data_IF_053635105463
#
_entry.id   IF_053635105463
#
_cell.length_a   1.000
_cell.length_b   1.000
_cell.length_c   1.000
_cell.angle_alpha   90.00
_cell.angle_beta   90.00
_cell.angle_gamma   90.00
#
_symmetry.space_group_name_H-M   'P 1'
#
loop_
_entity.id
_entity.type
_entity.pdbx_description
1 polymer ?
#
# COMPACT_ATOMS: atom_id res chain seq x y z
N UNK A 1 -14.23 -0.85 -16.71
CA UNK A 1 -13.13 -0.71 -15.80
C UNK A 1 -12.06 -1.27 -16.08
N UNK A 2 -11.76 -2.97 -17.26
CA UNK A 2 -11.02 -3.15 -17.78
C UNK A 2 -9.96 -2.13 -18.54
N UNK A 3 -11.35 -1.70 -20.19
CA UNK A 3 -10.80 -0.39 -21.02
C UNK A 3 -10.14 0.21 -20.04
N UNK A 4 -10.35 0.94 -19.25
CA UNK A 4 -9.66 2.03 -18.43
C UNK A 4 -8.31 1.39 -17.99
N UNK A 5 -8.36 0.32 -17.13
CA UNK A 5 -6.93 -0.06 -17.06
C UNK A 5 -5.96 -0.34 -17.94
N UNK A 6 -6.18 -1.12 -18.89
CA UNK A 6 -5.43 -1.48 -19.99
C UNK A 6 -5.07 -0.11 -21.20
N UNK A 7 -5.87 1.08 -20.90
CA UNK A 7 -5.95 2.64 -21.14
C UNK A 7 -4.43 3.69 -20.68
N UNK A 8 -4.58 2.46 -19.49
CA UNK A 8 -3.52 3.77 -18.47
C UNK A 8 -2.31 2.18 -18.01
N UNK A 9 -1.94 1.64 -18.55
CA UNK A 9 -0.92 0.32 -18.06
C UNK A 9 0.48 1.27 -18.15
N UNK A 10 0.61 2.28 -18.87
CA UNK A 10 1.97 2.87 -19.14
C UNK A 10 1.78 4.02 -19.55
N UNK A 11 2.95 5.04 -19.17
CA UNK A 11 3.14 6.25 -19.84
C UNK A 11 4.34 6.88 -19.94
N UNK A 12 4.71 8.03 -20.33
CA UNK A 12 5.89 8.65 -19.81
C UNK A 12 6.62 8.10 -18.91
N UNK A 13 5.94 8.87 -17.98
CA UNK A 13 6.48 8.60 -16.69
C UNK A 13 5.56 7.57 -15.60
N UNK A 14 5.14 6.87 -15.94
CA UNK A 14 4.12 5.67 -15.15
C UNK A 14 3.98 4.51 -15.85
N UNK A 15 3.78 3.80 -14.76
CA UNK A 15 3.42 2.42 -15.10
C UNK A 15 2.30 1.63 -14.17
N UNK A 16 1.40 0.82 -14.72
CA UNK A 16 0.52 0.36 -13.84
C UNK A 16 1.55 -1.30 -13.02
N UNK A 17 1.44 -0.96 -11.70
CA UNK A 17 1.18 -2.56 -11.09
C UNK A 17 0.51 -3.41 -11.05
N UNK A 18 -0.76 -3.02 -10.61
CA UNK A 18 -1.75 -4.08 -10.29
C UNK A 18 -3.27 -3.10 -10.39
N UNK A 19 -4.16 -3.91 -10.47
CA UNK A 19 -5.64 -4.14 -10.33
C UNK A 19 -6.28 -4.87 -9.27
N UNK A 20 -6.97 -4.32 -8.09
CA UNK A 20 -7.37 -5.34 -7.35
C UNK A 20 -9.30 -4.80 -7.94
N UNK A 21 -9.22 -5.88 -8.32
CA UNK A 21 -10.73 -6.56 -8.79
C UNK A 21 -11.07 -8.07 -8.70
N UNK A 22 -12.17 -7.85 -8.01
CA UNK A 22 -12.87 -9.42 -8.06
C UNK A 22 -12.56 -10.09 -6.71
N UNK A 23 -12.98 -11.46 -6.40
CA UNK A 23 -12.37 -12.37 -5.56
C UNK A 23 -12.04 -13.72 -6.24
N UNK A 24 -11.07 -14.66 -5.51
CA UNK A 24 -10.83 -15.68 -6.08
C UNK A 24 -12.01 -16.77 -5.52
N UNK A 25 -12.67 -17.35 -6.94
CA UNK A 25 -13.96 -18.51 -6.73
C UNK A 25 -13.71 -19.75 -6.31
N UNK A 26 -12.80 -19.55 -6.32
CA UNK A 26 -12.06 -20.97 -5.74
C UNK A 26 -10.45 -20.85 -5.02
N UNK A 27 -10.47 -22.23 -4.29
CA UNK A 27 -8.92 -22.11 -3.48
C UNK A 27 -7.65 -22.33 -5.23
N UNK A 28 -6.67 -21.13 -5.44
CA UNK A 28 -5.78 -21.02 -6.53
C UNK A 28 -4.71 -20.93 -6.38
N UNK A 29 -3.90 -22.00 -6.86
CA UNK A 29 -2.31 -21.53 -6.93
C UNK A 29 -2.16 -20.85 -8.65
N UNK A 30 -1.13 -20.43 -8.31
CA UNK A 30 -0.40 -19.15 -9.35
C UNK A 30 0.92 -19.03 -9.10
N UNK A 31 1.63 -19.68 -10.13
CA UNK A 31 2.95 -19.55 -9.20
C UNK A 31 3.77 -20.31 -8.01
N UNK A 32 4.21 -19.77 -7.22
CA UNK A 32 4.24 -20.42 -5.96
C UNK A 32 3.03 -20.02 -5.27
N UNK A 33 2.31 -18.94 -5.29
CA UNK A 33 1.25 -18.37 -4.38
C UNK A 33 0.07 -19.05 -4.36
N UNK A 34 -0.42 -19.51 -3.24
CA UNK A 34 -1.59 -19.95 -2.70
C UNK A 34 -2.87 -19.06 -2.30
N UNK A 35 -3.76 -18.92 -3.32
CA UNK A 35 -4.92 -17.75 -2.92
C UNK A 35 -5.72 -18.01 -2.71
N UNK A 36 -6.95 -18.11 -1.76
CA UNK A 36 -8.24 -18.80 -1.16
C UNK A 36 -9.18 -18.51 -1.93
N UNK A 37 -10.28 -19.10 -2.09
CA UNK A 37 -11.43 -18.64 -2.21
C UNK A 37 -11.94 -17.45 -1.36
N UNK A 38 -12.63 -16.17 -2.54
CA UNK A 38 -12.91 -14.93 -1.44
C UNK A 38 -12.10 -14.46 -1.28
N UNK A 39 -10.90 -14.79 -1.27
CA UNK A 39 -9.68 -13.61 -1.12
C UNK A 39 -9.47 -12.44 -2.63
N UNK A 40 -9.21 -11.39 -2.10
CA UNK A 40 -9.15 -10.10 -3.38
C UNK A 40 -8.10 -10.59 -4.28
N UNK A 41 -8.31 -10.85 -5.78
CA UNK A 41 -7.77 -10.60 -6.84
C UNK A 41 -6.81 -9.60 -7.31
N UNK A 42 -5.85 -9.55 -7.27
CA UNK A 42 -4.66 -8.42 -7.75
C UNK A 42 -4.09 -8.92 -9.35
N UNK A 43 -4.86 -8.15 -10.19
CA UNK A 43 -4.50 -8.67 -11.94
C UNK A 43 -3.13 -7.42 -11.88
N UNK A 44 -2.67 -8.36 -12.40
CA UNK A 44 -0.68 -7.35 -13.34
C UNK A 44 -1.42 -7.09 -14.46
N UNK A 45 -0.45 -6.55 -15.20
CA UNK A 45 -0.67 -5.72 -16.42
C UNK A 45 -1.00 -6.53 -17.66
N UNK A 46 -0.25 -8.06 -17.54
CA UNK A 46 -0.46 -8.99 -18.92
C UNK A 46 -0.92 -10.50 -18.35
N UNK A 47 -1.58 -9.99 -16.99
CA UNK A 47 -3.14 -10.76 -16.64
C UNK A 47 -4.34 -10.38 -17.31
N UNK A 48 -4.52 -8.69 -17.10
CA UNK A 48 -5.19 -7.66 -17.91
C UNK A 48 -5.48 -8.06 -18.86
N UNK A 49 -4.13 -7.47 -20.15
CA UNK A 49 -3.72 -7.91 -21.33
C UNK A 49 -4.57 -8.92 -22.08
N UNK A 50 -4.46 -10.35 -20.88
CA UNK A 50 -5.36 -11.81 -21.16
C UNK A 50 -6.66 -11.74 -21.18
N UNK A 51 -7.06 -10.69 -20.05
CA UNK A 51 -8.11 -10.87 -19.91
C UNK A 51 -8.73 -12.05 -18.58
N UNK A 52 -7.86 -12.94 -17.81
CA UNK A 52 -7.73 -14.11 -17.61
C UNK A 52 -6.39 -14.57 -16.80
N UNK A 53 -6.59 -15.68 -15.74
CA UNK A 53 -5.48 -15.38 -14.89
C UNK A 53 -5.77 -17.25 -14.90
N UNK A 54 -4.84 -18.02 -14.99
CA UNK A 54 -4.44 -19.37 -15.18
C UNK A 54 -3.77 -19.98 -13.66
N UNK A 55 -3.75 -20.69 -13.90
CA UNK A 55 -3.14 -21.09 -12.28
C UNK A 55 -3.82 -22.74 -12.14
N UNK A 56 -3.51 -23.57 -10.93
CA UNK A 56 -4.17 -24.95 -10.40
C UNK A 56 -4.55 -24.66 -9.12
N UNK A 57 -5.77 -25.72 -9.28
CA UNK A 57 -6.52 -26.17 -7.78
C UNK A 57 -5.19 -26.77 -6.82
N UNK A 58 -5.35 -26.32 -5.47
CA UNK A 58 -4.46 -27.64 -4.84
C UNK A 58 -4.30 -28.74 -5.34
N UNK A 59 -4.90 -29.32 -5.86
CA UNK A 59 -4.94 -30.91 -6.43
C UNK A 59 -4.19 -30.75 -7.87
N UNK A 60 -4.08 -29.95 -8.25
CA UNK A 60 -3.32 -29.91 -9.13
C UNK A 60 -3.78 -29.81 -10.82
N UNK A 61 -5.38 -29.60 -10.59
CA UNK A 61 -6.29 -29.56 -11.73
C UNK A 61 -6.11 -27.80 -12.36
N UNK A 62 -6.34 -27.72 -13.41
CA UNK A 62 -5.79 -26.51 -14.20
C UNK A 62 -7.41 -25.82 -14.01
N UNK A 63 -7.14 -24.46 -12.94
CA UNK A 63 -8.20 -23.62 -13.20
C UNK A 63 -7.83 -22.05 -13.65
N UNK A 64 -8.88 -21.34 -14.67
CA UNK A 64 -9.09 -20.54 -15.10
C UNK A 64 -10.15 -19.32 -14.27
N UNK A 65 -9.70 -18.06 -13.98
CA UNK A 65 -10.25 -17.07 -13.64
C UNK A 65 -10.12 -15.93 -14.68
N UNK A 66 -11.44 -15.80 -15.16
CA UNK A 66 -11.35 -14.53 -16.16
C UNK A 66 -12.06 -13.39 -15.92
N UNK A 67 -11.87 -12.39 -16.19
CA UNK A 67 -12.12 -10.70 -15.97
C UNK A 67 -13.73 -10.45 -15.82
N UNK A 68 -14.22 -11.52 -16.62
CA UNK A 68 -15.64 -10.99 -16.42
C UNK A 68 -16.50 -11.95 -15.78
N UNK A 69 -15.69 -13.50 -15.60
CA UNK A 69 -16.76 -14.19 -14.55
C UNK A 69 -16.23 -13.52 -13.23
N UNK A 70 -15.46 -12.39 -12.20
CA UNK A 70 -15.38 -12.10 -11.47
C UNK A 70 -15.77 -10.55 -11.44
N UNK A 71 -16.76 -10.05 -12.42
CA UNK A 71 -17.03 -9.24 -13.03
C UNK A 71 -18.35 -8.48 -12.19
N UNK A 72 -19.06 -9.62 -12.01
CA UNK A 72 -20.90 -9.48 -11.41
C UNK A 72 -20.41 -9.34 -9.98
N UNK A 73 -19.48 -9.51 -9.22
CA UNK A 73 -18.65 -9.51 -7.64
C UNK A 73 -17.53 -8.86 -7.69
N UNK A 74 -17.81 -7.70 -7.88
CA UNK A 74 -15.97 -7.23 -8.59
C UNK A 74 -15.14 -6.48 -7.10
N UNK A 75 -15.81 -6.92 -6.11
CA UNK A 75 -15.29 -6.26 -4.58
C UNK A 75 -14.99 -4.99 -4.55
N UNK A 76 -13.92 -4.91 -3.91
CA UNK A 76 -12.73 -4.18 -4.06
C UNK A 76 -12.46 -3.53 -5.58
N UNK A 77 -12.33 -2.06 -5.86
CA UNK A 77 -11.64 -2.20 -6.96
C UNK A 77 -10.76 -1.25 -7.00
N UNK A 78 -9.17 -1.02 -7.14
CA UNK A 78 -8.25 -0.09 -6.70
C UNK A 78 -7.53 -0.76 -8.28
N UNK A 79 -6.78 1.07 -8.54
CA UNK A 79 -5.47 0.67 -9.46
C UNK A 79 -4.48 1.05 -8.54
N UNK A 80 -3.30 0.93 -9.12
CA UNK A 80 -1.96 0.54 -8.71
C UNK A 80 -1.00 1.43 -9.57
N UNK A 81 -0.08 2.29 -9.58
CA UNK A 81 0.68 2.75 -10.49
C UNK A 81 2.25 3.05 -9.33
N UNK A 82 3.21 2.82 -10.17
CA UNK A 82 4.13 3.72 -9.77
C UNK A 82 4.50 4.63 -10.79
N UNK A 83 4.68 6.32 -10.75
CA UNK A 83 4.87 7.16 -10.64
C UNK A 83 6.15 7.79 -11.18
N UNK A 84 7.12 8.18 -11.80
CA UNK A 84 8.48 8.76 -11.45
C UNK A 84 7.74 10.41 -11.97
N UNK A 85 8.51 10.90 -11.21
CA UNK A 85 8.38 12.77 -10.83
C UNK A 85 9.65 12.98 -11.69
N UNK A 86 9.67 13.62 -12.24
CA UNK A 86 10.74 14.04 -12.96
C UNK A 86 11.71 15.43 -12.64
N UNK A 87 10.89 16.03 -11.32
CA UNK A 87 10.76 17.23 -11.24
C UNK A 87 11.54 16.98 -9.80
N UNK A 88 10.45 16.48 -9.00
CA UNK A 88 11.35 15.93 -7.80
C UNK A 88 12.02 14.91 -7.60
N UNK A 89 12.41 14.19 -8.89
CA UNK A 89 13.29 13.17 -8.72
C UNK A 89 13.26 11.86 -8.03
N UNK A 90 11.79 11.52 -8.00
CA UNK A 90 11.77 10.73 -7.06
C UNK A 90 10.33 9.38 -7.50
N UNK A 91 10.42 8.68 -7.58
CA UNK A 91 9.15 7.33 -7.43
C UNK A 91 8.18 7.15 -6.63
N UNK A 92 6.91 7.53 -6.84
CA UNK A 92 5.84 7.28 -6.16
C UNK A 92 4.68 6.24 -6.22
N UNK A 93 4.23 5.49 -5.52
CA UNK A 93 3.24 4.73 -5.69
C UNK A 93 1.73 5.48 -5.80
N UNK A 94 1.41 5.73 -6.63
CA UNK A 94 -0.38 6.10 -6.49
C UNK A 94 -0.86 5.21 -7.11
N UNK A 95 -2.27 5.09 -6.27
CA UNK A 95 -3.51 4.30 -6.13
C UNK A 95 -4.38 5.75 -6.43
N UNK A 96 -5.15 4.72 -7.27
CA UNK A 96 -6.75 5.19 -7.97
C UNK A 96 -7.79 4.31 -7.28
N UNK A 97 -8.48 4.64 -6.32
CA UNK A 97 -9.35 4.22 -5.49
C UNK A 97 -10.40 4.38 -5.93
N UNK A 98 -11.19 3.39 -6.99
CA UNK A 98 -12.51 3.54 -8.23
C UNK A 98 -13.69 3.28 -6.81
N UNK A 99 -14.22 4.30 -6.10
CA UNK A 99 -14.97 4.44 -5.54
C UNK A 99 -16.66 3.66 -6.63
N UNK A 100 -17.08 2.52 -6.46
CA UNK A 100 -18.10 2.66 -7.46
C UNK A 100 -19.46 3.18 -6.51
N UNK A 101 -19.05 4.36 -6.38
CA UNK A 101 -20.28 5.13 -6.70
C UNK A 101 -20.90 5.99 -7.65
N UNK A 102 -22.16 5.11 -8.06
CA UNK A 102 -22.98 5.97 -8.93
C UNK A 102 -23.77 7.37 -8.44
N UNK A 103 -23.39 8.46 -8.88
CA UNK A 103 -24.39 9.56 -8.65
C UNK A 103 -25.45 9.83 -9.38
N UNK A 104 -26.65 9.79 -9.43
CA UNK A 104 -27.94 10.10 -10.38
C UNK A 104 -28.03 11.30 -10.42
N UNK A 105 -28.73 11.81 -11.04
CA UNK A 105 -29.00 13.46 -11.62
C UNK A 105 -29.70 14.19 -10.79
N UNK A 106 -30.18 13.59 -9.97
CA UNK A 106 -30.71 14.64 -8.38
C UNK A 106 -29.71 14.63 -7.47
N UNK A 107 -28.35 13.72 -7.38
CA UNK A 107 -27.18 14.21 -6.76
C UNK A 107 -27.16 13.37 -5.68
N UNK A 108 -28.32 12.16 -5.95
CA UNK A 108 -28.03 10.94 -4.80
C UNK A 108 -27.08 10.07 -5.16
N UNK A 109 -26.15 9.27 -4.19
CA UNK A 109 -24.98 9.33 -4.42
C UNK A 109 -25.07 6.95 -4.05
N UNK A 110 -24.91 6.76 -4.38
CA UNK A 110 -25.59 5.20 -4.56
C UNK A 110 -24.19 3.83 -4.75
N UNK A 111 -24.06 3.49 -3.26
CA UNK A 111 -22.44 2.76 -3.65
C UNK A 111 -23.23 0.87 -3.93
N UNK A 112 -22.64 0.77 -5.02
CA UNK A 112 -23.33 -0.94 -5.58
C UNK A 112 -22.72 -2.04 -4.92
N UNK A 113 -22.04 -1.55 -3.76
CA UNK A 113 -21.55 -3.31 -3.08
C UNK A 113 -22.47 -3.00 -2.08
N UNK A 114 -23.43 -1.74 -1.62
CA UNK A 114 -24.21 -1.63 -0.30
C UNK A 114 -23.80 -0.79 0.58
N UNK A 115 -21.81 -0.28 0.31
CA UNK A 115 -21.13 0.24 1.24
C UNK A 115 -20.96 1.58 0.74
N UNK A 116 -20.93 2.59 1.19
CA UNK A 116 -20.30 4.49 1.10
C UNK A 116 -19.32 4.53 2.61
N UNK A 117 -17.70 4.25 2.03
CA UNK A 117 -16.91 4.35 2.73
C UNK A 117 -16.38 6.12 2.56
N UNK A 118 -17.01 6.84 3.25
CA UNK A 118 -16.13 8.25 3.69
C UNK A 118 -14.67 8.51 3.78
N UNK A 119 -14.36 7.03 4.46
CA UNK A 119 -12.95 6.89 5.07
C UNK A 119 -11.67 6.71 4.35
N UNK A 120 -11.82 5.66 3.13
CA UNK A 120 -10.94 5.23 2.31
C UNK A 120 -10.26 6.13 1.32
N UNK A 121 -9.80 7.45 1.44
CA UNK A 121 -9.40 8.31 0.66
C UNK A 121 -7.81 8.02 1.71
N UNK A 122 -6.64 7.19 1.12
CA UNK A 122 -5.14 7.67 1.58
C UNK A 122 -5.19 8.65 1.24
N UNK A 123 -5.12 9.76 1.46
CA UNK A 123 -5.27 11.07 1.78
C UNK A 123 -5.06 11.68 2.74
N UNK A 124 -3.80 12.17 3.10
CA UNK A 124 -4.09 13.51 3.63
C UNK A 124 -4.92 14.65 3.70
N UNK A 125 -6.13 14.31 4.40
CA UNK A 125 -7.44 15.07 3.73
C UNK A 125 -6.46 16.66 4.15
N UNK A 126 -6.39 17.01 3.21
CA UNK A 126 -6.20 18.59 3.65
C UNK A 126 -7.62 19.02 4.04
N UNK A 127 -7.58 20.66 5.14
CA UNK A 127 -8.84 21.43 5.48
C UNK A 127 -9.64 21.29 4.68
N UNK A 128 -9.33 21.56 3.77
CA UNK A 128 -10.55 21.94 2.56
C UNK A 128 -11.65 20.68 2.37
N UNK A 129 -11.04 19.11 2.57
CA UNK A 129 -11.69 18.20 2.02
C UNK A 129 -12.79 17.48 3.46
N UNK A 130 -12.96 18.61 4.13
CA UNK A 130 -13.97 17.99 5.54
C UNK A 130 -15.13 18.19 5.40
N UNK A 131 -15.51 19.12 3.97
CA UNK A 131 -16.99 18.97 4.24
C UNK A 131 -17.72 17.72 3.15
N UNK A 132 -16.60 17.17 2.33
CA UNK A 132 -17.12 15.92 1.66
C UNK A 132 -17.23 14.83 2.36
N UNK A 133 -16.16 14.34 3.44
CA UNK A 133 -16.77 13.46 4.57
C UNK A 133 -17.46 13.69 5.58
N UNK A 134 -18.41 15.18 5.85
CA UNK A 134 -19.72 15.42 6.70
C UNK A 134 -21.05 15.12 5.64
N UNK A 135 -20.79 14.94 4.26
CA UNK A 135 -21.30 14.49 3.78
C UNK A 135 -21.87 13.15 3.28
N UNK A 136 -20.72 13.03 3.85
CA UNK A 136 -20.77 11.10 3.39
C UNK A 136 -20.97 10.54 4.38
N UNK A 137 -20.72 10.73 6.07
CA UNK A 137 -21.01 10.10 6.86
C UNK A 137 -22.18 10.51 7.74
N UNK A 138 -23.40 11.43 7.05
CA UNK A 138 -24.49 11.55 7.00
C UNK A 138 -25.14 10.18 6.17
N UNK A 139 -24.86 9.53 5.28
CA UNK A 139 -25.53 8.42 4.91
C UNK A 139 -24.85 7.01 5.19
N UNK A 140 -24.00 7.41 6.18
CA UNK A 140 -23.73 5.76 7.02
C UNK A 140 -24.94 5.20 7.98
N UNK A 141 -24.96 3.94 8.06
CA UNK A 141 -25.87 3.10 9.43
C UNK A 141 -24.97 3.12 10.38
N UNK A 142 -24.93 3.12 11.48
CA UNK A 142 -24.61 2.96 12.90
C UNK A 142 -23.63 2.14 13.10
N UNK A 143 -23.94 0.81 11.97
CA UNK A 143 -23.15 -0.57 11.87
C UNK A 143 -21.77 -0.52 11.13
N UNK A 144 -22.21 0.35 10.16
CA UNK A 144 -20.76 0.70 9.25
C UNK A 144 -19.57 1.11 9.64
N UNK A 145 -19.96 2.18 10.81
CA UNK A 145 -19.57 2.29 11.57
C UNK A 145 -17.98 1.53 12.03
N UNK A 146 -19.13 0.62 12.95
CA UNK A 146 -18.71 -0.44 13.40
C UNK A 146 -17.44 -1.20 12.68
N UNK A 147 -18.37 -2.01 11.25
CA UNK A 147 -17.39 -2.84 10.69
C UNK A 147 -16.22 -2.29 10.09
N UNK A 148 -16.30 -0.87 10.10
CA UNK A 148 -15.07 -0.40 9.13
C UNK A 148 -13.89 -0.26 10.36
N UNK A 149 -14.65 -0.20 11.91
CA UNK A 149 -13.60 -0.26 12.55
C UNK A 149 -12.65 -1.65 12.65
N UNK A 150 -13.49 -2.46 12.59
CA UNK A 150 -13.50 -3.94 13.28
C UNK A 150 -12.71 -3.99 11.74
N UNK A 151 -12.73 -3.81 10.69
CA UNK A 151 -11.91 -4.21 9.40
C UNK A 151 -10.43 -3.39 9.72
N UNK A 152 -10.48 -2.30 10.36
CA UNK A 152 -9.05 -1.78 10.59
C UNK A 152 -8.06 -2.58 11.41
N UNK A 153 -9.41 -2.95 13.06
CA UNK A 153 -8.23 -4.26 13.65
C UNK A 153 -7.86 -5.03 13.06
N UNK A 154 -8.52 -6.05 11.85
CA UNK A 154 -7.86 -6.93 11.75
C UNK A 154 -6.76 -6.27 10.86
N UNK A 155 -6.75 -5.56 10.36
CA UNK A 155 -5.34 -4.96 9.28
C UNK A 155 -4.36 -4.69 10.30
N UNK A 156 -4.37 -4.00 11.68
CA UNK A 156 -3.43 -3.63 12.66
C UNK A 156 -3.38 -4.96 13.21
N UNK A 157 -4.14 -6.29 13.26
CA UNK A 157 -3.49 -7.54 13.93
C UNK A 157 -2.43 -8.33 12.79
N UNK A 158 -2.64 -8.14 11.51
CA UNK A 158 -2.15 -8.87 10.43
C UNK A 158 -1.07 -7.99 10.26
N UNK A 159 -0.89 -6.75 10.60
CA UNK A 159 0.64 -6.08 10.61
C UNK A 159 1.11 -5.92 11.94
N UNK A 160 0.61 -6.61 12.53
CA UNK A 160 1.93 -6.80 14.40
C UNK A 160 1.79 -8.36 14.62
N UNK A 161 1.30 -9.12 13.37
CA UNK A 161 1.94 -10.84 13.58
C UNK A 161 1.97 -11.66 12.74
N UNK A 162 1.77 -10.96 10.93
CA UNK A 162 2.18 -11.92 10.19
C UNK A 162 3.05 -10.85 9.37
N UNK A 163 2.75 -10.04 8.70
CA UNK A 163 3.44 -9.07 7.54
C UNK A 163 3.97 -7.45 8.40
N UNK A 164 4.90 -8.04 9.12
CA UNK A 164 5.40 -7.16 10.45
C UNK A 164 5.65 -5.78 9.82
N UNK A 165 4.73 -4.66 10.46
CA UNK A 165 4.84 -3.06 9.82
C UNK A 165 4.29 -1.85 11.02
N UNK A 166 4.77 -1.89 11.14
CA UNK A 166 4.75 -0.55 12.65
C UNK A 166 4.47 0.72 11.92
N UNK A 167 4.49 1.17 11.03
CA UNK A 167 4.13 2.28 9.97
C UNK A 167 2.81 2.11 9.75
N UNK A 168 2.48 1.31 9.01
CA UNK A 168 1.24 0.52 8.56
C UNK A 168 -0.12 0.31 9.60
N UNK A 169 0.42 0.15 11.00
CA UNK A 169 -0.32 -0.08 12.31
C UNK A 169 -0.51 1.14 12.74
N UNK A 170 0.25 2.37 12.64
CA UNK A 170 0.27 3.55 13.28
C UNK A 170 -0.97 4.31 12.47
N UNK A 171 -0.75 3.70 11.12
CA UNK A 171 -1.94 4.63 10.00
C UNK A 171 -3.57 4.09 10.54
N UNK A 172 -3.46 2.78 10.71
CA UNK A 172 -4.34 2.15 11.55
C UNK A 172 -4.93 2.43 12.59
N UNK A 173 -4.56 2.37 13.26
CA UNK A 173 -4.30 3.17 14.59
C UNK A 173 -5.29 4.82 14.56
N UNK A 174 -4.71 5.32 14.12
CA UNK A 174 -5.17 6.98 13.84
C UNK A 174 -6.45 7.33 13.39
N UNK A 175 -6.86 6.63 12.12
CA UNK A 175 -7.72 6.36 11.98
C UNK A 175 -8.93 5.60 12.96
N UNK A 176 -8.78 4.87 13.49
CA UNK A 176 -9.62 3.61 14.93
C UNK A 176 -9.58 4.89 15.70
N UNK A 177 -8.49 5.63 16.17
CA UNK A 177 -9.01 6.48 17.59
C UNK A 177 -9.44 7.70 17.29
N UNK A 178 -9.55 8.46 16.61
CA UNK A 178 -10.04 9.32 15.58
C UNK A 178 -11.50 8.83 15.43
N UNK A 179 -11.84 7.97 15.11
CA UNK A 179 -13.20 7.46 14.79
C UNK A 179 -13.94 6.70 15.87
N UNK A 180 -13.35 6.24 16.99
CA UNK A 180 -14.33 5.69 18.39
C UNK A 180 -13.39 6.89 19.95
N UNK A 181 -12.97 8.16 19.53
CA UNK A 181 -13.09 9.50 20.28
C UNK A 181 -11.91 9.45 21.26
N UNK A 182 -10.75 8.28 20.79
CA UNK A 182 -9.55 8.68 21.49
C UNK A 182 -8.59 9.07 20.55
N UNK A 183 -9.05 11.01 21.14
CA UNK A 183 -8.40 11.82 19.96
C UNK A 183 -7.02 11.90 20.93
N UNK A 184 -6.21 11.88 21.86
CA UNK A 184 -4.64 12.13 22.41
C UNK A 184 -4.24 11.14 21.55
N UNK A 185 -4.48 9.88 21.57
CA UNK A 185 -3.34 8.56 20.93
C UNK A 185 -3.70 8.81 19.26
N UNK A 186 -4.81 9.39 18.61
CA UNK A 186 -4.58 10.23 17.31
C UNK A 186 -4.13 11.11 17.05
N UNK A 187 -3.80 12.16 18.14
CA UNK A 187 -3.15 13.54 17.90
C UNK A 187 -1.69 13.17 17.77
N UNK A 188 -1.07 12.11 18.55
CA UNK A 188 -0.03 11.52 18.93
C UNK A 188 0.06 11.12 17.54
N UNK A 189 0.08 10.16 16.87
CA UNK A 189 -0.23 9.11 15.79
C UNK A 189 -0.02 10.04 14.59
N UNK A 190 -0.68 11.42 14.80
CA UNK A 190 -0.64 12.39 13.68
C UNK A 190 0.74 12.79 13.43
N UNK A 191 0.99 13.55 14.88
CA UNK A 191 1.97 13.83 15.04
C UNK A 191 3.39 13.25 14.61
N UNK A 192 3.36 12.16 14.40
CA UNK A 192 4.26 10.56 14.01
C UNK A 192 4.83 11.24 12.76
N UNK A 193 3.54 11.30 11.97
CA UNK A 193 3.55 11.81 10.45
C UNK A 193 3.43 13.08 9.99
N UNK A 194 3.38 14.16 10.90
CA UNK A 194 4.23 15.35 10.89
C UNK A 194 5.47 15.43 11.05
N UNK A 195 6.18 14.97 11.07
CA UNK A 195 7.75 14.65 11.81
C UNK A 195 8.08 14.25 10.42
N UNK A 196 9.62 14.34 10.56
CA UNK A 196 10.96 13.69 9.37
C UNK A 196 10.40 12.18 9.43
N UNK A 197 10.07 11.60 9.72
CA UNK A 197 9.62 10.16 10.37
C UNK A 197 8.65 9.82 8.79
N UNK A 198 8.37 10.75 8.38
CA UNK A 198 7.20 10.58 7.58
C UNK A 198 7.82 10.02 5.88
N UNK A 199 9.50 10.78 5.67
CA UNK A 199 9.89 9.98 4.92
C UNK A 199 10.56 8.63 5.30
N UNK A 200 10.40 8.14 5.95
CA UNK A 200 10.77 6.50 6.07
C UNK A 200 9.37 5.80 5.53
N UNK A 201 8.32 6.82 5.51
CA UNK A 201 7.57 5.43 4.43
C UNK A 201 7.59 5.82 3.37
N UNK A 202 8.51 6.74 2.97
CA UNK A 202 9.07 6.43 1.48
C UNK A 202 9.74 5.25 1.22
N UNK A 203 10.34 4.65 1.99
CA UNK A 203 11.54 3.77 2.19
C UNK A 203 10.69 2.34 1.55
N UNK A 204 9.42 2.21 2.32
CA UNK A 204 8.47 1.28 1.48
C UNK A 204 8.32 1.43 -0.09
N UNK A 205 7.89 2.73 -0.48
CA UNK A 205 7.45 2.67 -1.61
C UNK A 205 8.82 2.38 -2.62
N UNK A 206 9.90 2.99 -2.42
CA UNK A 206 11.12 2.51 -3.20
C UNK A 206 11.20 0.80 -3.28
N UNK A 207 11.25 0.37 -1.95
CA UNK A 207 11.32 -1.26 -1.91
C UNK A 207 10.40 -1.90 -3.03
N UNK A 208 9.15 -1.25 -3.12
CA UNK A 208 7.66 -1.83 -3.83
C UNK A 208 8.35 -1.49 -5.23
N UNK A 209 8.74 -0.31 -5.54
CA UNK A 209 9.10 0.23 -6.88
C UNK A 209 10.53 -0.73 -7.32
N UNK A 210 11.39 -1.11 -6.62
CA UNK A 210 12.39 -2.11 -7.13
C UNK A 210 11.65 -3.82 -7.41
N UNK A 211 10.93 -4.03 -6.45
CA UNK A 211 10.21 -4.92 -7.20
C UNK A 211 9.56 -4.55 -8.57
N UNK A 212 8.94 -4.22 -8.75
CA UNK A 212 8.44 -3.52 -10.23
C UNK A 212 9.54 -3.52 -10.92
N UNK A 213 10.35 -2.60 -10.79
CA UNK A 213 11.50 -2.69 -11.97
C UNK A 213 11.98 -3.93 -12.52
N UNK A 214 12.18 -4.48 -11.29
CA UNK A 214 12.83 -5.60 -11.89
C UNK A 214 12.01 -6.84 -12.84
N UNK A 215 10.66 -6.53 -13.32
CA UNK A 215 9.64 -7.27 -14.04
C UNK A 215 10.22 -6.87 -15.61
N UNK A 216 10.23 -8.10 -15.93
CA UNK A 216 10.58 -7.81 -17.82
C UNK A 216 9.72 -6.55 -18.76
N UNK A 217 10.60 -5.48 -19.33
CA UNK A 217 9.61 -4.69 -19.88
C UNK A 217 8.93 -3.96 -19.25
N UNK A 218 9.79 -3.40 -17.78
CA UNK A 218 9.19 -2.63 -17.21
C UNK A 218 10.02 -1.43 -18.06
N UNK A 219 9.21 0.04 -17.62
CA UNK A 219 9.69 1.65 -18.16
C UNK A 219 10.65 2.07 -17.03
N UNK A 220 10.55 1.64 -16.15
CA UNK A 220 11.02 2.11 -14.77
C UNK A 220 12.39 1.72 -15.12
N UNK A 221 13.73 2.71 -15.42
CA UNK A 221 14.89 2.57 -15.54
C UNK A 221 15.60 2.29 -14.08
N UNK A 222 16.79 1.68 -14.36
CA UNK A 222 18.17 1.66 -13.15
C UNK A 222 18.25 3.39 -13.10
N UNK A 223 18.51 3.61 -13.72
CA UNK A 223 18.70 5.36 -13.91
C UNK A 223 17.63 5.93 -12.65
N UNK A 224 16.49 5.77 -13.02
CA UNK A 224 15.57 6.38 -11.75
C UNK A 224 15.45 5.86 -10.54
N UNK A 225 15.20 4.08 -10.32
CA UNK A 225 16.10 3.81 -9.10
C UNK A 225 16.80 4.67 -8.61
N UNK A 226 18.49 4.60 -9.00
CA UNK A 226 19.67 5.66 -8.14
C UNK A 226 19.19 6.35 -7.85
N UNK A 227 18.48 7.68 -8.99
CA UNK A 227 17.81 8.45 -8.63
C UNK A 227 16.76 8.60 -7.42
N UNK A 228 16.01 8.25 -7.37
CA UNK A 228 15.14 7.73 -6.10
C UNK A 228 15.61 7.75 -5.16
N UNK A 229 16.92 6.52 -5.03
CA UNK A 229 17.01 6.31 -3.51
C UNK A 229 18.32 7.10 -3.38
N UNK A 230 19.27 8.26 -4.46
CA UNK A 230 19.65 9.64 -4.15
C UNK A 230 19.17 10.16 -3.53
N UNK A 231 17.80 10.75 -3.94
CA UNK A 231 16.69 11.57 -3.13
C UNK A 231 16.64 11.21 -1.63
N UNK A 232 15.53 9.96 -1.94
CA UNK A 232 15.73 9.49 0.27
C UNK A 232 17.13 9.26 1.00
N UNK A 233 17.88 9.45 0.35
CA UNK A 233 19.20 9.32 1.14
C UNK A 233 19.00 10.78 1.78
N UNK A 234 19.02 11.78 1.05
CA UNK A 234 19.10 13.30 1.06
C UNK A 234 18.16 13.92 1.85
N UNK A 235 16.69 13.12 1.86
CA UNK A 235 15.49 13.38 2.28
C UNK A 235 15.41 13.10 3.97
N UNK A 236 16.39 11.67 4.14
CA UNK A 236 16.57 11.20 5.73
C UNK A 236 17.79 11.81 6.20
N UNK A 237 19.04 12.53 5.80
CA UNK A 237 19.60 13.05 6.05
C UNK A 237 19.19 14.80 6.50
N UNK A 238 18.29 14.97 5.71
CA UNK A 238 17.55 16.16 6.38
C UNK A 238 16.77 16.14 7.25
N UNK A 239 16.12 15.04 7.65
CA UNK A 239 14.99 14.92 8.73
C UNK A 239 15.37 14.18 9.31
N UNK A 240 16.25 13.53 9.81
CA UNK A 240 17.24 12.75 10.69
C UNK A 240 18.63 13.31 11.33
N UNK A 241 18.81 13.36 12.59
CA UNK A 241 19.96 13.12 12.97
C UNK A 241 20.78 12.50 13.97
N UNK A 242 22.04 12.08 14.30
CA UNK A 242 22.74 11.58 15.05
C UNK A 242 22.96 9.95 14.25
N UNK A 243 22.63 9.05 15.36
CA UNK A 243 22.80 7.68 15.03
C UNK A 243 21.66 7.19 14.08
N UNK A 244 20.46 7.40 14.11
CA UNK A 244 19.62 6.82 13.21
C UNK A 244 20.06 7.50 12.20
N UNK A 245 20.16 8.50 11.66
CA UNK A 245 20.54 9.39 10.12
C UNK A 245 21.57 8.41 9.86
N UNK A 246 22.70 7.92 10.43
CA UNK A 246 23.74 7.51 9.81
C UNK A 246 23.48 6.04 9.61
N UNK A 247 23.03 5.16 10.67
CA UNK A 247 22.53 4.07 10.34
C UNK A 247 21.59 3.67 9.28
N UNK A 248 20.90 4.49 8.82
CA UNK A 248 19.42 4.14 7.30
C UNK A 248 20.33 4.95 6.72
N UNK A 249 21.11 6.22 6.33
CA UNK A 249 22.28 6.61 5.49
C UNK A 249 23.07 5.28 5.22
N UNK A 250 23.98 4.74 6.08
CA UNK A 250 24.68 3.71 4.93
C UNK A 250 23.85 2.21 4.25
N UNK A 251 22.90 1.99 5.06
CA UNK A 251 22.34 0.91 4.36
C UNK A 251 21.81 1.27 3.18
N UNK A 252 20.99 2.63 3.42
CA UNK A 252 20.51 2.81 1.86
C UNK A 252 21.77 3.09 0.37
N UNK A 253 23.12 3.92 0.72
CA UNK A 253 23.86 3.69 0.15
C UNK A 253 24.58 2.17 0.26
N UNK A 254 24.49 1.19 0.89
CA UNK A 254 24.51 0.37 0.40
C UNK A 254 23.47 -0.53 -0.63
N UNK A 255 22.44 -0.20 -0.69
CA UNK A 255 21.14 -0.48 -1.53
C UNK A 255 21.55 0.04 -2.94
N UNK A 256 21.80 1.34 -2.78
CA UNK A 256 22.42 2.25 -4.43
C UNK A 256 23.57 1.41 -5.05
N UNK A 257 24.09 1.57 -3.76
CA UNK A 257 25.35 0.76 -4.82
C UNK A 257 25.21 -0.59 -5.69
N UNK A 258 24.64 -1.65 -4.59
CA UNK A 258 24.22 -2.91 -5.32
C UNK A 258 22.87 -2.78 -6.34
N UNK A 259 22.33 -1.74 -6.21
CA UNK A 259 21.20 -1.25 -7.86
C UNK A 259 22.40 -0.70 -8.52
N UNK A 260 22.91 -0.17 -8.62
CA UNK A 260 24.22 0.64 -9.46
C UNK A 260 24.79 -0.79 -9.96
N UNK A 261 25.11 -1.81 -9.78
CA UNK A 261 25.84 -2.89 -10.11
C UNK A 261 25.76 -3.49 -11.44
N UNK A 262 26.20 -2.67 -12.48
CA UNK A 262 26.18 -3.42 -14.10
C UNK A 262 26.45 -4.94 -14.00
N UNK A 263 27.01 -5.68 -13.57
CA UNK A 263 27.50 -6.90 -14.08
C UNK A 263 26.53 -7.37 -13.88
N UNK A 264 25.59 -7.44 -12.98
CA UNK A 264 24.19 -8.08 -12.63
C UNK A 264 22.78 -7.97 -14.35
N UNK A 265 22.46 -8.64 -14.96
CA UNK A 265 21.28 -8.85 -15.65
C UNK A 265 19.99 -8.89 -14.67
N UNK A 266 20.17 -9.09 -13.69
CA UNK A 266 18.64 -8.62 -13.04
C UNK A 266 19.17 -7.16 -11.93
N UNK A 267 18.36 -6.78 -12.03
CA UNK A 267 18.34 -5.83 -10.98
C UNK A 267 18.09 -6.04 -9.10
N UNK A 268 17.51 -7.02 -8.87
CA UNK A 268 17.27 -7.38 -7.64
C UNK A 268 18.64 -8.53 -7.61
N UNK A 269 19.55 -8.20 -6.71
CA UNK A 269 20.81 -8.87 -6.51
C UNK A 269 20.09 -9.63 -5.13
N UNK A 270 20.77 -10.49 -5.02
CA UNK A 270 21.17 -10.91 -3.12
C UNK A 270 21.52 -9.93 -2.43
N UNK A 271 22.37 -9.14 -2.63
CA UNK A 271 22.96 -7.95 -2.25
C UNK A 271 21.86 -6.94 -1.64
N UNK A 272 21.03 -6.47 -2.90
CA UNK A 272 20.08 -5.59 -3.05
C UNK A 272 18.93 -6.10 -1.93
N UNK A 273 18.61 -7.25 -1.98
CA UNK A 273 17.25 -7.80 -1.07
C UNK A 273 17.86 -7.80 0.41
N UNK A 274 19.46 -7.76 0.97
CA UNK A 274 19.72 -8.01 2.19
C UNK A 274 19.93 -6.63 2.56
N UNK A 275 20.10 -5.61 1.47
CA UNK A 275 20.55 -4.52 1.94
C UNK A 275 18.85 -3.62 2.17
N UNK A 276 17.81 -4.19 1.30
CA UNK A 276 16.25 -3.50 1.41
C UNK A 276 15.78 -4.34 2.80
N UNK A 277 16.20 -5.07 3.00
CA UNK A 277 15.78 -6.14 4.65
C UNK A 277 15.97 -5.26 5.52
N UNK A 278 17.41 -4.17 5.50
CA UNK A 278 18.04 -4.02 6.56
C UNK A 278 17.15 -2.88 6.78
N UNK A 279 17.31 -1.92 5.48
CA UNK A 279 16.54 -0.47 5.79
C UNK A 279 14.99 -0.44 6.43
N UNK A 280 14.16 -2.18 6.10
CA UNK A 280 13.26 -2.25 6.06
C UNK A 280 13.14 -2.25 7.70
N UNK A 281 13.50 -3.20 8.27
CA UNK A 281 13.88 -3.50 9.75
C UNK A 281 14.08 -2.00 10.84
N UNK A 282 14.77 -1.43 10.39
CA UNK A 282 15.35 -0.07 10.80
C UNK A 282 14.31 1.16 10.92
N UNK A 283 13.22 1.55 10.07
CA UNK A 283 12.44 2.08 9.65
C UNK A 283 11.34 1.18 10.70
N UNK A 284 11.77 -0.10 10.54
CA UNK A 284 9.93 -0.92 11.53
C UNK A 284 10.26 -1.04 13.13
N UNK A 285 11.29 -0.57 13.64
CA UNK A 285 12.03 0.15 14.59
C UNK A 285 11.42 1.11 15.04
N UNK A 286 12.16 2.23 14.50
CA UNK A 286 11.76 3.32 14.32
C UNK A 286 10.24 3.79 15.21
N UNK A 287 9.20 3.29 14.32
CA UNK A 287 7.83 3.22 14.20
C UNK A 287 7.44 2.86 15.60
N UNK A 288 8.19 1.53 15.86
CA UNK A 288 8.00 0.81 16.93
C UNK A 288 8.22 1.43 18.23
N UNK A 289 9.30 1.76 18.49
CA UNK A 289 9.98 2.83 19.62
C UNK A 289 9.01 3.75 19.71
N UNK A 290 8.52 4.77 18.96
CA UNK A 290 7.96 5.71 19.16
C UNK A 290 6.22 5.37 19.10
N UNK A 291 5.65 4.09 18.76
CA UNK A 291 4.48 3.58 19.36
C UNK A 291 4.52 3.16 20.50
N UNK A 292 5.24 2.56 21.22
CA UNK A 292 5.65 2.04 22.07
C UNK A 292 5.88 2.91 23.56
N UNK A 293 5.89 4.19 23.15
CA UNK A 293 6.79 5.30 23.78
C UNK A 293 5.11 5.77 24.58
N UNK A 294 4.19 5.89 24.15
CA UNK A 294 2.68 6.34 24.67
C UNK A 294 2.06 4.59 24.93
N UNK A 295 2.14 4.60 26.40
CA UNK A 295 1.29 3.48 27.28
C UNK A 295 0.15 2.79 26.38
N UNK A 296 -0.71 3.17 26.24
CA UNK A 296 -2.34 3.41 25.90
C UNK A 296 -2.17 3.16 24.35
N UNK A 297 -1.05 3.91 23.53
CA UNK A 297 -1.07 2.86 22.32
C UNK A 297 -0.38 1.61 22.51
N UNK A 298 0.68 1.15 23.26
CA UNK A 298 1.31 0.06 23.35
C UNK A 298 0.49 -1.13 23.89
N UNK A 299 -0.71 -0.83 25.22
CA UNK A 299 -1.57 -2.08 25.58
C UNK A 299 -2.26 -2.12 24.53
N UNK A 300 -3.31 -1.00 23.81
CA UNK A 300 -4.07 -1.17 22.43
C UNK A 300 -3.26 -2.33 21.38
N UNK A 301 -2.26 -1.96 21.28
CA UNK A 301 -1.43 -3.10 20.21
C UNK A 301 -1.22 -4.53 21.04
N UNK A 302 -0.63 -4.82 22.35
CA UNK A 302 -0.56 -5.97 23.19
C UNK A 302 -1.72 -6.52 23.16
N UNK A 303 -2.90 -6.21 23.14
CA UNK A 303 -4.46 -6.71 22.77
C UNK A 303 -4.26 -7.63 21.92
N UNK A 304 -4.02 -7.24 20.40
CA UNK A 304 -3.83 -8.06 19.08
C UNK A 304 -2.90 -9.04 18.96
N UNK A 305 -1.59 -9.04 19.71
CA UNK A 305 -0.53 -10.23 20.01
C UNK A 305 -1.25 -11.20 20.74
N UNK A 306 -1.74 -11.25 21.97
CA UNK A 306 -1.61 -12.15 22.87
C UNK A 306 -3.16 -12.72 22.87
N UNK A 307 -4.02 -12.36 21.42
CA UNK A 307 -5.16 -13.46 21.01
C UNK A 307 -4.56 -13.55 19.21
#
# INVERSE_FOLDING_TARGET
MLEKSLGSLQGPNYQLIEVKFGSFPADMVIGDQKNRAGTPIAWRPDQLKAGKIEGFTPEGSALTVTWQEVSSDPGWCKLDWVVADPIRKQLANASNMLDVTWEAPDGRITPLDGYLDPYFQEIYLDAASVPIFSKLAQHVSGNALDDYVSALEREVKKYLTKDINYGKVAKRMYNIFRLTGRYEEASFLRELFDEPATMLYQVWSLIRTIDDASVPGSSITRAQLLQSTDHLILEVIKALEGEEETEIVSHLLKLRDALADTAGKQILTNQAEVARSMVINLVNNFFYERLSALPTIKEYMDEFQNH
#
